data_IF_604368582011
#
_entry.id   IF_604368582011
#
_cell.length_a   1.000
_cell.length_b   1.000
_cell.length_c   1.000
_cell.angle_alpha   90.00
_cell.angle_beta   90.00
_cell.angle_gamma   90.00
#
_symmetry.space_group_name_H-M   'P 1'
#
loop_
_entity.id
_entity.type
_entity.pdbx_description
1 polymer ?
#
# COMPACT_ATOMS: atom_id res chain seq x y z
N UNK A 1 35.23 23.62 56.04
CA UNK A 1 33.81 23.23 56.20
C UNK A 1 33.09 24.30 54.76
N UNK A 2 33.14 25.30 54.66
CA UNK A 2 32.07 26.45 53.97
C UNK A 2 32.98 25.80 52.70
N UNK A 3 34.26 25.64 51.80
CA UNK A 3 34.71 25.58 50.81
C UNK A 3 34.28 24.33 49.86
N UNK A 4 34.42 23.56 51.03
CA UNK A 4 34.03 22.01 50.68
C UNK A 4 32.76 21.92 49.82
N UNK A 5 31.60 22.99 51.28
CA UNK A 5 30.25 22.86 50.85
C UNK A 5 29.86 23.50 49.14
N UNK A 6 30.68 24.41 48.68
CA UNK A 6 30.96 25.07 47.51
C UNK A 6 30.85 24.49 46.65
N UNK A 7 32.42 23.13 46.61
CA UNK A 7 32.47 22.38 45.56
C UNK A 7 32.13 21.45 44.80
N UNK A 8 30.68 20.76 46.10
CA UNK A 8 29.66 19.96 45.98
C UNK A 8 28.43 20.26 45.11
N UNK A 9 28.09 21.94 45.54
CA UNK A 9 27.26 22.50 44.75
C UNK A 9 27.80 22.92 43.24
N UNK A 10 28.71 22.96 42.77
CA UNK A 10 29.31 23.44 41.42
C UNK A 10 29.50 22.01 41.01
N UNK A 11 30.08 20.77 42.04
CA UNK A 11 29.89 19.71 41.19
C UNK A 11 28.13 19.29 40.50
N UNK A 12 27.41 19.48 41.53
CA UNK A 12 25.48 19.29 41.47
C UNK A 12 25.30 19.76 39.99
N UNK A 13 25.46 21.21 40.13
CA UNK A 13 25.11 22.28 38.66
C UNK A 13 25.81 21.81 37.60
N UNK A 14 26.70 21.28 37.40
CA UNK A 14 27.66 20.19 36.48
C UNK A 14 26.95 18.98 35.99
N UNK A 15 25.82 18.54 36.55
CA UNK A 15 25.93 17.16 36.08
C UNK A 15 24.21 17.31 35.98
N UNK A 16 23.48 18.86 35.81
CA UNK A 16 22.19 18.89 35.26
C UNK A 16 22.67 18.71 33.50
N UNK A 17 22.39 16.81 33.20
CA UNK A 17 21.70 16.72 31.75
C UNK A 17 20.63 17.29 31.77
N UNK A 18 20.71 17.75 30.60
CA UNK A 18 19.13 18.91 30.08
C UNK A 18 18.92 17.32 28.97
N UNK A 19 17.91 17.08 29.16
CA UNK A 19 17.22 16.38 29.08
C UNK A 19 16.40 17.13 27.55
N UNK A 20 16.51 17.11 26.54
CA UNK A 20 15.85 17.54 25.39
C UNK A 20 14.56 16.75 25.34
N UNK A 21 13.48 18.05 25.44
CA UNK A 21 12.41 17.37 25.81
C UNK A 21 11.97 16.76 24.31
N UNK A 22 11.52 15.23 23.93
CA UNK A 22 11.58 15.10 22.62
C UNK A 22 10.00 15.33 22.59
N UNK A 23 9.42 16.16 21.71
CA UNK A 23 8.05 16.80 21.81
C UNK A 23 7.55 15.01 20.73
N UNK A 24 6.73 14.30 21.09
CA UNK A 24 5.98 13.09 20.78
C UNK A 24 5.57 13.58 19.32
N UNK A 25 5.62 12.72 18.42
CA UNK A 25 5.09 13.11 17.44
C UNK A 25 3.63 13.00 16.76
N UNK A 26 3.26 14.12 16.08
CA UNK A 26 1.56 14.40 15.97
C UNK A 26 0.93 12.73 15.71
N UNK A 27 -0.13 12.72 16.17
CA UNK A 27 -0.58 11.31 15.13
C UNK A 27 -1.81 11.90 13.98
N UNK A 28 -1.87 11.38 13.15
CA UNK A 28 -2.68 11.67 11.96
C UNK A 28 -3.67 10.23 11.82
N UNK A 29 -4.80 10.40 12.38
CA UNK A 29 -5.55 9.13 12.06
C UNK A 29 -6.25 9.11 10.34
N UNK A 30 -5.77 8.11 9.72
CA UNK A 30 -6.19 7.59 8.43
C UNK A 30 -6.92 6.73 8.39
N UNK A 31 -8.15 6.92 7.53
CA UNK A 31 -9.03 6.00 7.03
C UNK A 31 -9.13 5.24 6.00
N UNK A 32 -9.59 4.56 4.82
CA UNK A 32 -9.73 4.62 3.32
C UNK A 32 -10.62 3.97 2.94
N UNK A 33 -11.41 4.41 1.96
CA UNK A 33 -12.74 3.75 1.58
C UNK A 33 -12.13 3.10 -0.26
N UNK A 34 -11.96 2.32 -0.36
CA UNK A 34 -11.92 1.50 -2.10
C UNK A 34 -13.62 1.24 -2.70
N UNK A 35 -13.63 1.83 -3.32
CA UNK A 35 -14.54 2.34 -4.43
C UNK A 35 -14.28 1.61 -5.69
N UNK A 36 -13.29 1.57 -6.40
CA UNK A 36 -13.19 0.51 -7.33
C UNK A 36 -11.52 0.15 -7.37
N UNK A 37 -11.19 -1.15 -8.09
CA UNK A 37 -10.23 -1.36 -8.36
C UNK A 37 -10.64 -2.02 -10.40
N UNK A 38 -9.21 -1.72 -11.05
CA UNK A 38 -9.75 -1.43 -12.54
C UNK A 38 -8.34 -1.48 -13.16
N UNK A 39 -8.28 -2.30 -14.13
CA UNK A 39 -7.07 -2.13 -15.72
C UNK A 39 -5.91 -2.80 -14.71
N UNK A 40 -5.87 -3.79 -14.15
CA UNK A 40 -4.97 -4.17 -13.95
C UNK A 40 -4.32 -5.45 -14.91
N UNK A 41 -3.36 -4.53 -15.28
CA UNK A 41 -2.24 -4.99 -16.57
C UNK A 41 -1.37 -5.15 -16.21
N UNK A 42 -1.11 -6.99 -16.27
CA UNK A 42 0.24 -7.98 -16.25
C UNK A 42 1.20 -7.33 -16.94
N UNK A 43 1.11 -6.78 -18.43
CA UNK A 43 2.52 -6.40 -19.50
C UNK A 43 3.01 -5.27 -18.79
N UNK A 44 2.03 -3.89 -18.41
CA UNK A 44 2.60 -2.85 -18.03
C UNK A 44 2.94 -2.74 -16.30
N UNK A 45 2.46 -3.81 -15.47
CA UNK A 45 3.03 -3.69 -14.12
C UNK A 45 2.37 -2.23 -13.37
N UNK A 46 1.12 -2.61 -13.82
CA UNK A 46 -0.10 -1.37 -13.52
C UNK A 46 -1.35 -1.81 -12.83
N UNK A 47 -2.19 -0.92 -11.69
CA UNK A 47 -3.38 -1.19 -11.62
C UNK A 47 -4.00 0.04 -11.33
N UNK A 48 -5.00 0.34 -11.57
CA UNK A 48 -6.06 1.59 -10.90
C UNK A 48 -6.60 1.46 -10.02
N UNK A 49 -6.76 2.11 -8.88
CA UNK A 49 -7.63 2.15 -7.92
C UNK A 49 -8.40 3.36 -7.90
N UNK A 50 -9.18 3.62 -6.83
CA UNK A 50 -10.07 4.92 -6.64
C UNK A 50 -10.33 4.55 -5.17
N UNK A 51 -10.67 5.37 -4.13
CA UNK A 51 -10.71 5.10 -2.69
C UNK A 51 -10.84 7.13 -2.71
N UNK A 52 -11.99 6.99 -1.49
CA UNK A 52 -11.98 7.82 -0.50
C UNK A 52 -10.66 7.67 0.44
N UNK A 53 -10.23 8.87 0.34
CA UNK A 53 -8.64 8.73 1.59
C UNK A 53 -9.61 10.34 2.75
N UNK A 54 -9.85 9.33 4.17
CA UNK A 54 -10.29 10.74 5.19
C UNK A 54 -8.50 10.23 6.26
N UNK A 55 -8.15 11.50 6.40
CA UNK A 55 -7.74 12.23 7.27
C UNK A 55 -7.99 13.05 8.84
N UNK A 56 -7.91 13.08 10.24
CA UNK A 56 -8.13 13.72 10.86
C UNK A 56 -6.69 13.73 12.01
N UNK A 57 -6.69 15.27 12.61
CA UNK A 57 -5.29 15.31 13.41
C UNK A 57 -5.71 17.00 13.28
N UNK A 58 -4.89 17.55 14.34
CA UNK A 58 -4.97 18.56 15.24
C UNK A 58 -3.74 19.48 14.84
N UNK A 59 -3.01 19.14 14.26
CA UNK A 59 -1.64 20.06 13.65
C UNK A 59 -1.88 20.91 12.61
N UNK A 60 -2.08 21.87 12.59
CA UNK A 60 -2.67 22.67 11.11
C UNK A 60 -1.53 23.10 10.28
N UNK A 61 -0.17 22.90 10.68
CA UNK A 61 1.00 22.77 9.30
C UNK A 61 1.14 21.55 8.92
N UNK A 62 0.72 20.83 9.08
CA UNK A 62 0.19 19.58 8.44
C UNK A 62 -0.72 19.77 6.98
N UNK A 63 -0.04 20.31 5.93
CA UNK A 63 -0.64 20.63 4.20
C UNK A 63 -0.70 19.54 3.87
N UNK A 64 -2.00 18.85 4.13
CA UNK A 64 -2.05 17.10 3.34
C UNK A 64 -2.68 17.41 1.77
N UNK A 65 -3.30 18.42 1.52
CA UNK A 65 -3.53 18.89 0.23
C UNK A 65 -2.20 19.08 -0.88
N UNK A 66 -1.23 19.48 -0.71
CA UNK A 66 0.22 19.59 -1.25
C UNK A 66 0.89 18.40 -0.71
N UNK A 67 1.23 18.05 0.33
CA UNK A 67 2.38 17.31 0.62
C UNK A 67 1.63 15.49 1.34
N UNK A 68 0.44 15.42 0.24
CA UNK A 68 0.11 13.82 0.29
C UNK A 68 0.94 13.16 -0.62
N UNK A 69 1.88 12.07 -0.46
CA UNK A 69 2.48 11.51 -1.61
C UNK A 69 1.94 9.77 -1.21
N UNK A 70 1.91 9.08 -2.73
CA UNK A 70 1.06 7.74 -2.72
C UNK A 70 2.68 7.47 -3.69
N UNK A 71 3.53 6.91 -3.03
CA UNK A 71 4.47 6.00 -3.10
C UNK A 71 3.96 5.21 -4.12
N UNK A 72 4.89 4.91 -5.30
CA UNK A 72 4.72 3.91 -6.38
C UNK A 72 3.76 4.48 -6.95
N UNK A 73 2.73 5.25 -7.15
CA UNK A 73 1.81 5.99 -8.45
C UNK A 73 2.50 6.66 -9.01
N UNK A 74 2.04 5.92 -10.41
CA UNK A 74 2.59 6.70 -11.56
C UNK A 74 2.19 7.98 -11.79
N UNK A 75 0.35 7.93 -11.42
CA UNK A 75 -0.20 9.20 -11.49
C UNK A 75 -1.57 9.14 -10.14
N UNK A 76 -1.40 10.14 -9.81
CA UNK A 76 -2.25 10.67 -8.32
C UNK A 76 -3.38 11.55 -9.10
N UNK A 77 -4.22 11.40 -9.15
CA UNK A 77 -5.92 12.46 -8.99
C UNK A 77 -6.39 12.60 -8.12
N UNK A 78 -6.50 13.95 -7.47
CA UNK A 78 -7.69 13.97 -6.36
C UNK A 78 -8.72 14.89 -7.24
N UNK A 79 -9.74 14.17 -7.43
CA UNK A 79 -10.94 14.79 -7.91
C UNK A 79 -12.18 15.59 -6.91
N UNK A 80 -11.94 15.17 -5.90
CA UNK A 80 -12.53 15.85 -4.79
C UNK A 80 -11.53 16.32 -3.23
N UNK A 81 -11.37 17.03 -2.88
CA UNK A 81 -11.01 17.53 -1.75
C UNK A 81 -12.08 18.56 -0.47
N UNK A 82 -12.50 18.53 0.79
CA UNK A 82 -12.75 19.19 1.45
C UNK A 82 -11.89 18.92 2.99
N UNK A 83 -11.77 20.14 3.14
CA UNK A 83 -11.76 20.31 4.50
C UNK A 83 -12.55 21.14 5.81
N UNK A 84 -12.77 20.63 6.72
CA UNK A 84 -13.38 20.82 8.19
C UNK A 84 -12.16 21.74 9.37
N UNK A 85 -12.07 22.45 9.74
CA UNK A 85 -11.87 22.92 11.03
C UNK A 85 -12.63 22.99 12.19
N UNK A 86 -13.15 21.68 12.92
CA UNK A 86 -14.42 22.14 13.75
C UNK A 86 -13.77 21.55 14.96
N UNK A 87 -13.79 22.00 15.86
CA UNK A 87 -13.53 22.02 17.85
C UNK A 87 -11.69 21.93 18.12
N UNK A 88 -10.91 22.65 17.00
CA UNK A 88 -9.46 22.34 16.93
C UNK A 88 -9.23 21.01 16.60
N UNK A 89 -9.70 20.17 15.59
CA UNK A 89 -9.22 19.22 15.29
C UNK A 89 -9.42 19.55 13.19
N UNK A 90 -8.95 18.76 12.43
CA UNK A 90 -8.83 19.38 11.23
C UNK A 90 -9.17 17.85 11.10
N UNK A 91 -10.38 18.00 9.85
CA UNK A 91 -10.60 16.86 9.29
C UNK A 91 -10.65 17.12 7.52
N UNK A 92 -10.12 16.02 6.70
CA UNK A 92 -9.55 16.18 5.68
C UNK A 92 -10.36 14.91 4.98
N UNK A 93 -11.16 14.74 3.78
CA UNK A 93 -11.66 14.27 2.98
C UNK A 93 -11.72 14.32 1.60
N UNK A 94 -10.42 13.03 0.93
CA UNK A 94 -10.40 13.37 -0.39
C UNK A 94 -10.88 12.23 -1.42
N UNK A 95 -11.13 12.28 -2.75
CA UNK A 95 -11.16 11.19 -3.57
C UNK A 95 -10.42 11.15 -4.05
N UNK A 96 -9.44 9.98 -4.36
CA UNK A 96 -8.14 9.54 -5.19
C UNK A 96 -8.61 8.63 -6.34
N UNK A 97 -7.58 8.73 -7.39
CA UNK A 97 -7.67 8.30 -8.69
C UNK A 97 -6.00 7.73 -8.38
N UNK A 98 -5.44 6.94 -8.09
CA UNK A 98 -4.13 5.95 -8.12
C UNK A 98 -3.73 5.23 -9.28
N UNK A 99 -3.34 5.49 -10.51
CA UNK A 99 -2.42 4.44 -11.26
C UNK A 99 -1.21 4.07 -10.30
N UNK A 100 -1.50 2.97 -10.11
CA UNK A 100 -0.01 1.84 -8.95
C UNK A 100 0.83 0.99 -9.55
N UNK A 101 2.16 1.49 -9.64
CA UNK A 101 2.87 -0.09 -10.08
C UNK A 101 2.88 -1.18 -8.89
N UNK A 102 3.34 -2.53 -9.67
CA UNK A 102 3.38 -3.51 -8.82
C UNK A 102 3.77 -4.71 -9.43
N UNK A 103 4.65 -5.57 -8.87
CA UNK A 103 5.24 -6.84 -9.57
C UNK A 103 4.08 -7.71 -9.29
N UNK A 104 3.97 -8.53 -10.25
CA UNK A 104 3.38 -9.86 -10.51
C UNK A 104 3.53 -11.05 -10.67
N UNK A 105 2.81 -11.47 -10.09
CA UNK A 105 3.62 -12.93 -9.34
C UNK A 105 2.02 -13.96 -10.76
N UNK A 106 3.19 -14.52 -11.95
CA UNK A 106 2.06 -15.39 -12.69
C UNK A 106 2.12 -16.80 -12.72
N UNK A 107 3.08 -17.51 -11.84
CA UNK A 107 3.85 -18.88 -12.13
C UNK A 107 2.75 -19.35 -12.04
N UNK A 108 1.40 -19.01 -11.56
CA UNK A 108 0.56 -20.47 -11.10
C UNK A 108 -0.48 -20.15 -12.15
N UNK A 109 -0.38 -19.08 -13.15
CA UNK A 109 -1.66 -18.86 -14.00
C UNK A 109 -2.35 -20.04 -14.67
N UNK A 110 -3.61 -20.40 -14.65
CA UNK A 110 -4.93 -18.99 -14.42
C UNK A 110 -4.81 -19.19 -13.20
N UNK A 111 -4.50 -19.75 -11.99
CA UNK A 111 -4.87 -19.75 -10.62
C UNK A 111 -4.20 -19.13 -9.70
N UNK A 112 -3.36 -18.06 -10.01
CA UNK A 112 -2.05 -17.00 -9.43
C UNK A 112 -3.57 -15.92 -8.35
N UNK A 113 -2.25 -15.72 -7.32
CA UNK A 113 -3.13 -14.80 -6.14
C UNK A 113 -1.84 -13.44 -6.68
N UNK A 114 -2.77 -12.55 -6.23
CA UNK A 114 -1.83 -10.93 -6.48
C UNK A 114 -2.11 -10.33 -4.96
N UNK A 115 -1.61 -9.37 -4.78
CA UNK A 115 -1.30 -8.62 -3.93
C UNK A 115 -1.28 -7.15 -4.23
N UNK A 116 -2.37 -6.30 -4.40
CA UNK A 116 -1.81 -4.67 -4.49
C UNK A 116 -2.13 -4.46 -3.42
N UNK A 117 -0.40 -3.37 -3.88
CA UNK A 117 -0.54 -2.65 -2.87
C UNK A 117 -0.59 -0.97 -2.49
N UNK A 118 -0.71 -0.18 -1.66
CA UNK A 118 -0.52 1.04 -1.67
C UNK A 118 0.01 1.65 -0.54
N UNK A 119 0.30 2.56 -0.75
CA UNK A 119 0.44 3.41 0.39
C UNK A 119 0.45 4.90 0.62
N UNK A 120 0.53 5.66 1.77
CA UNK A 120 0.53 7.30 2.07
C UNK A 120 1.33 7.38 2.83
N UNK A 121 2.19 8.55 2.28
CA UNK A 121 3.36 9.41 2.81
C UNK A 121 2.89 10.45 3.21
N UNK A 122 3.40 11.38 3.92
CA UNK A 122 4.02 13.12 3.88
C UNK A 122 5.43 13.73 3.41
N UNK A 123 5.05 14.58 2.45
CA UNK A 123 6.35 14.48 1.72
C UNK A 123 7.42 15.39 2.55
N UNK A 124 6.86 16.65 3.29
CA UNK A 124 6.93 16.88 4.18
C UNK A 124 8.00 16.97 5.46
N UNK A 125 7.31 16.13 6.41
CA UNK A 125 7.23 15.65 7.59
C UNK A 125 7.96 14.38 7.74
N UNK A 126 9.16 14.15 8.56
CA UNK A 126 9.19 12.51 8.91
C UNK A 126 8.69 12.36 10.06
N UNK A 127 9.42 10.97 10.09
CA UNK A 127 8.13 10.23 11.83
C UNK A 127 8.32 10.73 12.79
N UNK A 128 9.64 11.67 12.87
CA UNK A 128 9.73 12.20 14.02
C UNK A 128 8.44 13.57 14.59
N UNK A 129 7.91 14.15 13.15
CA UNK A 129 7.17 14.87 12.96
C UNK A 129 5.67 14.76 13.48
N UNK A 130 5.61 13.68 12.52
CA UNK A 130 4.24 12.75 12.06
C UNK A 130 3.60 11.36 12.03
N UNK A 131 2.97 10.60 12.31
CA UNK A 131 2.63 9.26 12.53
C UNK A 131 1.66 9.11 12.22
N UNK A 132 0.77 8.21 11.43
CA UNK A 132 -0.18 7.57 10.93
C UNK A 132 -0.73 6.59 12.21
N UNK A 133 -1.84 6.86 12.16
CA UNK A 133 -2.50 5.92 13.14
C UNK A 133 -3.49 4.55 11.73
N UNK A 134 -3.68 4.52 11.78
CA UNK A 134 -5.06 3.48 11.12
C UNK A 134 -6.32 3.69 11.52
N UNK A 135 -7.23 4.33 10.99
CA UNK A 135 -8.76 4.08 11.25
C UNK A 135 -9.27 3.00 10.72
N UNK A 136 -9.46 2.03 11.57
CA UNK A 136 -9.99 0.69 11.71
C UNK A 136 -11.79 0.50 11.95
N UNK A 137 -12.27 1.47 11.96
CA UNK A 137 -13.77 1.84 12.30
C UNK A 137 -14.55 1.50 11.12
N UNK A 138 -15.36 0.37 10.75
CA UNK A 138 -16.45 0.26 9.76
C UNK A 138 -15.67 -0.34 8.60
N UNK A 139 -16.23 -0.37 7.22
CA UNK A 139 -15.31 -0.95 6.40
C UNK A 139 -14.68 -0.53 5.29
N UNK A 140 -13.95 -1.25 4.80
CA UNK A 140 -13.08 -0.53 3.90
C UNK A 140 -13.01 -0.52 2.47
N UNK A 141 -14.17 -1.14 2.34
CA UNK A 141 -14.86 -0.98 0.57
C UNK A 141 -16.19 -1.72 0.73
N UNK A 142 -17.00 -1.52 -0.50
CA UNK A 142 -18.12 -2.56 -0.51
C UNK A 142 -17.87 -3.82 -0.66
N UNK A 143 -18.87 -4.75 0.35
CA UNK A 143 -18.25 -6.13 -0.04
C UNK A 143 -19.33 -6.20 -1.61
N UNK A 144 -20.18 -5.69 -2.03
CA UNK A 144 -20.55 -6.01 -3.31
C UNK A 144 -20.01 -5.56 -4.69
N UNK A 145 -18.66 -4.94 -3.89
CA UNK A 145 -17.88 -4.27 -4.88
C UNK A 145 -17.34 -6.00 -6.20
N UNK A 146 -17.70 -5.36 -6.80
CA UNK A 146 -17.40 -7.18 -8.10
C UNK A 146 -16.13 -6.18 -9.31
N UNK A 147 -15.07 -6.97 -8.56
CA UNK A 147 -13.64 -6.68 -9.53
C UNK A 147 -14.05 -7.85 -10.72
N UNK A 148 -14.06 -7.30 -11.80
CA UNK A 148 -14.14 -8.82 -13.23
C UNK A 148 -12.58 -9.63 -13.20
N UNK A 149 -13.50 -11.03 -13.36
CA UNK A 149 -12.45 -11.97 -13.11
C UNK A 149 -11.82 -11.95 -11.96
N UNK A 150 -11.72 -11.29 -10.85
CA UNK A 150 -10.82 -11.66 -9.59
C UNK A 150 -12.08 -11.35 -8.31
N UNK A 151 -11.51 -11.85 -7.41
CA UNK A 151 -12.36 -12.14 -6.11
C UNK A 151 -10.96 -11.20 -5.17
N UNK A 152 -12.27 -10.97 -4.12
CA UNK A 152 -10.51 -10.11 -2.81
C UNK A 152 -11.05 -11.29 -1.97
N UNK A 153 -9.88 -11.67 -1.62
CA UNK A 153 -9.75 -12.45 -0.36
C UNK A 153 -9.54 -11.50 1.25
N UNK A 154 -8.52 -10.33 0.91
CA UNK A 154 -8.77 -9.81 1.98
C UNK A 154 -8.33 -8.35 1.93
N UNK A 155 -8.91 -7.71 2.91
CA UNK A 155 -8.40 -6.43 3.04
C UNK A 155 -7.80 -5.78 4.38
N UNK A 156 -6.53 -5.13 4.05
CA UNK A 156 -5.70 -5.05 5.39
C UNK A 156 -5.11 -3.58 5.45
N UNK A 157 -5.07 -2.98 6.42
CA UNK A 157 -5.01 -1.14 6.55
C UNK A 157 -3.72 -1.23 7.68
N UNK A 158 -2.71 -0.98 7.54
CA UNK A 158 -1.63 -1.00 8.81
C UNK A 158 -0.92 0.68 8.76
N UNK A 159 -0.18 0.94 9.67
CA UNK A 159 0.74 1.91 9.81
C UNK A 159 2.44 1.43 10.11
N UNK A 160 3.18 1.37 9.48
CA UNK A 160 4.31 1.46 9.85
C UNK A 160 5.75 3.08 9.29
N UNK A 161 6.73 2.53 9.49
CA UNK A 161 8.00 3.43 9.39
C UNK A 161 8.23 2.87 7.91
N UNK A 162 8.60 3.71 6.92
CA UNK A 162 9.84 3.86 5.54
C UNK A 162 11.22 4.72 5.79
N UNK A 163 11.92 3.72 6.30
CA UNK A 163 13.35 4.31 5.90
C UNK A 163 13.75 4.41 4.65
N UNK A 164 14.57 5.42 4.57
CA UNK A 164 15.18 5.90 3.37
C UNK A 164 16.97 6.35 3.51
N UNK A 165 17.56 5.43 3.11
CA UNK A 165 19.21 5.63 3.46
C UNK A 165 19.54 6.87 2.98
N UNK A 166 19.37 8.06 3.01
CA UNK A 166 19.74 9.14 2.48
C UNK A 166 19.31 10.59 3.24
N UNK A 167 19.75 11.71 3.62
CA UNK A 167 19.39 12.62 4.22
C UNK A 167 18.51 13.52 3.36
N UNK A 168 18.06 13.17 2.01
CA UNK A 168 17.76 14.05 0.55
C UNK A 168 18.16 15.29 0.92
N UNK A 169 20.32 15.20 1.03
CA UNK A 169 20.51 16.85 1.38
C UNK A 169 20.37 17.51 2.42
N UNK A 170 19.68 17.15 3.35
CA UNK A 170 19.90 17.93 5.15
C UNK A 170 20.97 17.08 5.68
N UNK A 171 21.72 18.66 5.32
CA UNK A 171 23.07 18.36 6.10
C UNK A 171 22.89 19.05 7.75
N UNK A 172 21.71 18.79 8.21
CA UNK A 172 21.69 18.77 9.71
C UNK A 172 22.03 17.70 10.26
N UNK A 173 21.47 16.28 9.66
CA UNK A 173 21.16 14.76 9.99
C UNK A 173 23.05 14.36 9.38
N UNK A 174 23.68 13.93 10.64
CA UNK A 174 24.96 13.51 10.78
C UNK A 174 24.77 12.03 10.23
N UNK A 175 24.04 11.04 9.68
CA UNK A 175 24.18 9.68 8.97
C UNK A 175 22.96 9.61 8.25
N UNK A 176 23.06 9.37 6.88
CA UNK A 176 22.22 9.07 5.85
C UNK A 176 20.92 8.41 5.93
N UNK A 177 20.22 8.52 6.60
CA UNK A 177 18.72 7.99 6.93
C UNK A 177 17.89 8.83 7.21
N UNK A 178 16.63 8.52 6.59
CA UNK A 178 15.70 9.58 7.11
C UNK A 178 14.23 8.48 7.43
N UNK A 179 13.52 9.14 7.97
CA UNK A 179 12.33 7.89 8.59
C UNK A 179 10.88 8.79 8.05
N UNK A 180 10.28 7.92 7.63
CA UNK A 180 8.62 8.71 7.01
C UNK A 180 7.98 7.73 7.65
N UNK A 181 6.80 8.63 8.26
CA UNK A 181 5.36 7.51 8.79
C UNK A 181 4.38 6.88 7.15
N UNK A 182 4.19 5.74 7.32
CA UNK A 182 3.68 5.01 6.11
C UNK A 182 2.64 4.52 6.46
N UNK A 183 1.00 4.89 5.73
CA UNK A 183 0.04 4.54 6.32
C UNK A 183 -0.08 3.47 4.92
N UNK A 184 -0.54 2.01 4.90
CA UNK A 184 -0.44 0.94 4.18
C UNK A 184 -1.46 0.72 4.42
N UNK A 185 -1.95 -0.30 2.89
CA UNK A 185 -3.21 -0.80 2.29
C UNK A 185 -2.59 -1.69 1.34
N UNK A 186 -3.08 -3.09 1.55
CA UNK A 186 -2.95 -4.37 1.16
C UNK A 186 -4.75 -5.30 0.63
N UNK A 187 -4.11 -5.39 -0.31
CA UNK A 187 -5.52 -6.10 -1.23
C UNK A 187 -5.16 -7.11 -1.84
N UNK A 188 -5.48 -8.17 -1.52
CA UNK A 188 -5.38 -9.76 -1.53
C UNK A 188 -6.35 -10.24 -2.86
N UNK A 189 -5.86 -10.39 -3.64
CA UNK A 189 -7.08 -10.99 -4.88
C UNK A 189 -6.45 -12.13 -5.36
N UNK A 190 -7.47 -12.91 -5.64
CA UNK A 190 -7.59 -14.07 -6.45
C UNK A 190 -8.28 -13.62 -7.87
N UNK A 191 -7.44 -15.09 -8.55
CA UNK A 191 -8.45 -15.09 -10.11
C UNK A 191 -9.53 -15.79 -10.47
N UNK A 192 -10.75 -15.35 -10.85
CA UNK A 192 -11.72 -16.69 -10.97
C UNK A 192 -11.26 -16.94 -12.25
N UNK A 193 -10.69 -18.24 -11.82
CA UNK A 193 -10.29 -19.50 -13.20
C UNK A 193 -10.56 -20.02 -13.85
N UNK A 194 -11.93 -20.82 -12.72
CA UNK A 194 -12.20 -21.56 -13.37
C UNK A 194 -12.97 -21.77 -15.17
N UNK A 195 -13.30 -20.61 -15.31
CA UNK A 195 -13.93 -20.83 -16.78
C UNK A 195 -13.09 -19.69 -17.45
N UNK A 196 -11.99 -19.74 -17.15
CA UNK A 196 -10.69 -19.21 -18.29
C UNK A 196 -9.80 -19.89 -18.25
N UNK A 197 -9.86 -21.05 -17.23
CA UNK A 197 -9.21 -22.69 -17.30
C UNK A 197 -9.80 -23.13 -18.55
N UNK A 198 -10.53 -23.68 -18.59
CA UNK A 198 -11.34 -24.37 -19.04
C UNK A 198 -11.25 -23.94 -21.23
N UNK A 199 -11.49 -22.21 -21.04
CA UNK A 199 -11.50 -21.48 -22.47
C UNK A 199 -10.43 -22.11 -22.99
N UNK A 200 -9.07 -21.72 -22.43
CA UNK A 200 -7.69 -22.16 -22.70
C UNK A 200 -7.61 -23.27 -23.18
N UNK A 201 -7.88 -24.53 -22.04
CA UNK A 201 -6.61 -25.31 -22.29
C UNK A 201 -8.18 -26.67 -23.00
N UNK A 202 -9.48 -26.48 -23.09
CA UNK A 202 -9.95 -27.53 -23.80
C UNK A 202 -9.95 -27.94 -24.92
N UNK A 203 -9.91 -26.94 -26.18
CA UNK A 203 -8.95 -27.16 -27.40
C UNK A 203 -7.77 -28.08 -27.31
N UNK A 204 -6.86 -28.18 -26.61
CA UNK A 204 -5.49 -28.87 -26.16
C UNK A 204 -6.08 -30.20 -25.88
N UNK A 205 -6.88 -30.21 -24.74
CA UNK A 205 -7.03 -31.34 -23.86
C UNK A 205 -8.19 -32.49 -25.27
N UNK A 206 -8.92 -31.89 -25.94
CA UNK A 206 -10.03 -32.53 -27.04
C UNK A 206 -8.59 -32.93 -28.13
N UNK A 207 -7.70 -32.25 -28.82
CA UNK A 207 -6.71 -32.68 -29.53
C UNK A 207 -5.85 -33.58 -28.94
N UNK A 208 -5.68 -33.66 -27.94
CA UNK A 208 -5.19 -34.51 -27.50
C UNK A 208 -5.68 -36.32 -27.13
N UNK A 209 -6.70 -36.23 -26.79
CA UNK A 209 -7.80 -37.45 -26.57
C UNK A 209 -8.11 -37.59 -27.88
N UNK A 210 -8.31 -37.23 -28.89
CA UNK A 210 -8.69 -37.58 -30.37
C UNK A 210 -6.98 -38.17 -30.63
N UNK A 211 -5.81 -37.57 -30.70
CA UNK A 211 -4.58 -37.96 -30.82
C UNK A 211 -4.52 -39.45 -30.32
N UNK A 212 -4.74 -39.31 -28.76
CA UNK A 212 -4.68 -40.38 -27.95
C UNK A 212 -5.51 -41.91 -28.84
N UNK A 213 -6.44 -41.73 -28.73
CA UNK A 213 -7.53 -42.34 -29.63
C UNK A 213 -6.53 -43.70 -30.83
N UNK A 214 -5.76 -42.85 -31.57
CA UNK A 214 -5.50 -43.25 -32.95
C UNK A 214 -4.47 -44.23 -32.20
N UNK A 215 -3.42 -44.28 -30.96
CA UNK A 215 -3.32 -45.84 -30.77
C UNK A 215 -3.57 -46.73 -30.38
N UNK A 216 -4.97 -46.54 -30.50
CA UNK A 216 -6.21 -48.12 -30.26
C UNK A 216 -6.71 -48.59 -31.71
N UNK A 217 -6.34 -47.77 -32.87
CA UNK A 217 -6.39 -48.25 -34.10
C UNK A 217 -5.92 -49.34 -34.54
N UNK A 218 -5.96 -50.32 -35.37
CA UNK A 218 -5.38 -51.72 -35.51
C UNK A 218 -4.12 -50.98 -36.44
N UNK A 219 -3.35 -51.54 -36.43
CA UNK A 219 -1.89 -51.24 -37.37
C UNK A 219 -1.84 -51.52 -39.01
N UNK A 220 -2.72 -52.23 -39.03
CA UNK A 220 -3.25 -52.49 -41.06
C UNK A 220 -4.06 -52.07 -41.47
N UNK A 221 -4.29 -50.54 -40.64
CA UNK A 221 -5.30 -49.94 -41.09
C UNK A 221 -4.47 -47.84 -40.90
N UNK A 222 -3.41 -48.45 -41.41
CA UNK A 222 -2.61 -46.96 -41.40
C UNK A 222 -3.30 -46.04 -41.13
N UNK A 223 -4.11 -45.53 -42.92
CA UNK A 223 -4.91 -44.95 -43.74
C UNK A 223 -5.50 -43.97 -42.61
N UNK A 224 -5.73 -44.93 -41.74
CA UNK A 224 -6.94 -43.86 -40.77
C UNK A 224 -6.12 -43.50 -39.67
N UNK A 225 -5.03 -43.14 -39.94
CA UNK A 225 -4.58 -42.85 -37.91
C UNK A 225 -3.99 -41.68 -38.57
N UNK A 226 -3.95 -41.07 -40.29
CA UNK A 226 -3.08 -40.06 -40.48
C UNK A 226 -3.95 -38.96 -41.53
N UNK A 227 -5.41 -39.37 -41.61
CA UNK A 227 -6.58 -38.87 -42.27
C UNK A 227 -7.46 -38.19 -41.42
#
# INVERSE_FOLDING_TARGET
MKRILLYIILILLLTSKSFALQIPPDTVYTGIYVTSIHDIDFKQKEYTVNCWLWLKYKNKDFNFQQNLEVPQAKTVTTSYSTIDSSNGKIYILMKLQCVMKDSWKINNFPFDKQKLRMSIENSQFDSHALVFAPDTLGKHYDPRFTLNGWNIDSFIVSSGIKQYETTFGDETLTKPHTEYSSFKVRISLYRDAMGLFWKMFLGMYVAFLIAYVCFYIHADSVDSRFG
#
